data_IF_529192163141
#
_entry.id   IF_529192163141
#
_cell.length_a   1.000
_cell.length_b   1.000
_cell.length_c   1.000
_cell.angle_alpha   90.00
_cell.angle_beta   90.00
_cell.angle_gamma   90.00
#
_symmetry.space_group_name_H-M   'P 1'
#
loop_
_entity.id
_entity.type
_entity.pdbx_description
1 polymer ?
#
# COMPACT_ATOMS: atom_id res chain seq x y z
N UNK A 1 10.73 -24.82 -4.64
CA UNK A 1 9.93 -23.78 -5.62
C UNK A 1 9.06 -22.85 -4.90
N UNK A 2 9.15 -21.57 -4.32
CA UNK A 2 8.34 -20.85 -3.76
C UNK A 2 7.73 -19.42 -4.13
N UNK A 3 6.83 -19.44 -4.60
CA UNK A 3 5.92 -18.44 -5.66
C UNK A 3 5.02 -17.66 -4.99
N UNK A 4 5.82 -16.00 -5.17
CA UNK A 4 5.46 -14.87 -4.58
C UNK A 4 4.39 -14.13 -5.45
N UNK A 5 3.19 -13.14 -5.06
CA UNK A 5 2.74 -12.44 -6.13
C UNK A 5 2.57 -11.00 -5.17
N UNK A 6 3.65 -10.18 -5.97
CA UNK A 6 3.52 -8.71 -5.79
C UNK A 6 2.68 -7.59 -5.82
N UNK A 7 2.10 -7.13 -4.76
CA UNK A 7 1.00 -6.59 -4.64
C UNK A 7 1.34 -5.07 -4.29
N UNK A 8 2.16 -4.61 -3.40
CA UNK A 8 3.00 -3.18 -3.07
C UNK A 8 3.91 -2.93 -3.47
N UNK A 9 4.84 -2.09 -3.94
CA UNK A 9 5.76 -1.21 -4.35
C UNK A 9 4.96 0.25 -4.28
N UNK A 10 5.57 0.36 -2.71
CA UNK A 10 5.75 1.49 -2.45
C UNK A 10 6.73 2.41 -1.64
N UNK A 11 6.97 3.79 -1.19
CA UNK A 11 8.41 4.31 -1.04
C UNK A 11 8.18 4.71 0.58
N UNK A 12 8.89 4.90 0.92
CA UNK A 12 9.17 5.37 2.81
C UNK A 12 10.87 5.50 2.63
N UNK A 13 10.96 7.32 2.56
CA UNK A 13 12.10 8.40 2.90
C UNK A 13 13.21 7.64 2.21
N UNK A 14 13.01 7.71 0.31
CA UNK A 14 13.46 7.26 -0.98
C UNK A 14 13.90 5.80 -0.25
N UNK A 15 13.13 4.92 0.05
CA UNK A 15 13.44 3.58 0.01
C UNK A 15 12.12 2.51 -0.44
N UNK A 16 12.02 1.88 -1.01
CA UNK A 16 11.27 0.82 -1.73
C UNK A 16 10.72 -0.25 -0.84
N UNK A 17 9.60 -0.11 -0.53
CA UNK A 17 9.10 -1.06 0.33
C UNK A 17 8.03 -1.98 -0.69
N UNK A 18 8.09 -3.31 0.08
CA UNK A 18 7.29 -4.21 -1.02
C UNK A 18 6.57 -4.89 -0.17
N UNK A 19 5.69 -5.58 -0.55
CA UNK A 19 4.54 -6.27 -0.24
C UNK A 19 3.81 -7.09 -1.10
N UNK A 20 3.84 -9.05 -0.97
CA UNK A 20 3.13 -9.93 -1.48
C UNK A 20 2.70 -11.13 -1.13
N UNK A 21 1.86 -11.63 -1.53
CA UNK A 21 1.63 -12.78 -1.16
C UNK A 21 1.97 -14.03 -1.77
N UNK A 22 1.94 -15.23 -0.35
CA UNK A 22 2.54 -16.44 -1.05
C UNK A 22 1.48 -17.37 -1.31
N UNK A 23 1.72 -18.49 -1.71
CA UNK A 23 0.97 -19.48 -2.46
C UNK A 23 -0.43 -20.00 -1.74
N UNK A 24 -0.55 -19.60 -0.45
CA UNK A 24 -1.82 -19.81 0.45
C UNK A 24 -2.15 -18.21 0.64
N UNK A 25 -1.86 -16.95 -0.38
CA UNK A 25 -2.21 -16.44 -0.14
C UNK A 25 -2.15 -14.85 1.21
N UNK A 26 -1.11 -15.73 1.94
CA UNK A 26 -0.40 -15.47 3.12
C UNK A 26 0.48 -14.02 2.79
N UNK A 27 -0.03 -12.86 3.31
CA UNK A 27 0.89 -11.44 3.34
C UNK A 27 2.26 -11.51 3.60
N UNK A 28 3.30 -11.73 2.70
CA UNK A 28 4.30 -11.51 2.92
C UNK A 28 5.37 -9.70 2.81
N UNK A 29 5.87 -9.59 3.84
CA UNK A 29 6.36 -7.77 3.82
C UNK A 29 7.94 -8.49 3.97
N UNK A 30 8.87 -8.38 2.73
CA UNK A 30 9.93 -8.35 2.53
C UNK A 30 10.73 -7.29 3.19
N UNK A 31 11.76 -7.56 4.01
CA UNK A 31 12.39 -6.49 4.74
C UNK A 31 14.08 -6.58 4.58
N UNK A 32 14.52 -6.06 4.43
CA UNK A 32 15.97 -5.45 4.14
C UNK A 32 16.66 -4.22 5.00
N UNK A 33 17.70 -4.63 5.74
CA UNK A 33 18.37 -3.78 6.45
C UNK A 33 18.83 -2.33 5.42
N UNK A 34 18.54 -1.49 5.89
CA UNK A 34 18.82 0.15 5.23
C UNK A 34 17.60 0.36 3.79
N UNK A 35 16.15 -0.82 4.10
CA UNK A 35 15.58 -0.88 3.20
C UNK A 35 15.99 -1.17 1.44
N UNK A 36 14.86 -0.97 0.64
CA UNK A 36 15.43 -1.58 -0.87
C UNK A 36 15.68 -0.29 -1.75
N UNK A 37 16.69 -0.63 -2.64
CA UNK A 37 17.12 0.01 -3.88
C UNK A 37 16.70 -0.73 -5.14
N UNK A 38 16.26 -0.18 -6.14
CA UNK A 38 16.11 -0.34 -7.48
C UNK A 38 17.00 -2.43 -8.07
N UNK A 39 18.41 -2.20 -7.41
CA UNK A 39 19.27 -3.12 -8.07
C UNK A 39 18.88 -4.37 -6.87
N UNK A 40 17.94 -4.27 -6.07
CA UNK A 40 17.79 -4.97 -4.84
C UNK A 40 16.57 -5.34 -5.36
N UNK A 41 16.22 -5.41 -6.31
CA UNK A 41 14.68 -5.48 -6.90
C UNK A 41 14.36 -6.05 -8.30
N UNK A 42 15.68 -6.63 -8.68
CA UNK A 42 16.13 -6.44 -10.39
C UNK A 42 15.88 -8.10 -10.01
N UNK A 43 15.06 -8.55 -11.52
CA UNK A 43 14.97 -10.51 -11.38
C UNK A 43 15.86 -10.71 -12.31
N UNK A 44 15.86 -11.82 -12.71
CA UNK A 44 16.80 -12.77 -13.32
C UNK A 44 16.39 -12.24 -14.97
N UNK A 45 15.54 -11.86 -15.67
CA UNK A 45 15.40 -11.65 -16.37
C UNK A 45 15.52 -9.76 -16.70
N UNK A 46 16.08 -9.29 -16.15
CA UNK A 46 16.69 -8.05 -15.90
C UNK A 46 15.87 -6.50 -15.41
N UNK A 47 14.64 -6.77 -15.39
CA UNK A 47 13.41 -6.22 -15.18
C UNK A 47 13.42 -6.38 -13.64
N UNK A 48 12.92 -4.98 -13.10
CA UNK A 48 12.33 -4.51 -12.08
C UNK A 48 11.42 -5.25 -11.39
N UNK A 49 11.19 -6.28 -10.13
CA UNK A 49 9.40 -6.34 -9.70
C UNK A 49 8.53 -5.07 -9.98
N UNK A 50 7.33 -5.66 -10.72
CA UNK A 50 6.05 -4.91 -10.65
C UNK A 50 5.39 -5.38 -9.86
N UNK A 51 3.70 -4.63 -9.76
CA UNK A 51 2.27 -5.28 -9.70
C UNK A 51 2.29 -6.75 -10.07
N UNK A 52 1.34 -7.32 -9.67
CA UNK A 52 1.48 -8.67 -10.85
C UNK A 52 2.17 -9.41 -10.64
N UNK A 53 3.05 -9.23 -10.58
CA UNK A 53 4.88 -9.86 -10.83
C UNK A 53 4.80 -11.39 -9.79
N UNK A 54 4.11 -12.89 -10.22
CA UNK A 54 5.04 -13.49 -9.99
C UNK A 54 6.12 -14.29 -9.99
N UNK A 55 6.86 -14.31 -8.90
CA UNK A 55 8.54 -14.82 -8.83
C UNK A 55 8.82 -15.96 -7.85
N UNK A 56 9.83 -16.80 -8.30
CA UNK A 56 10.40 -17.64 -7.31
C UNK A 56 11.44 -17.44 -7.07
N UNK A 57 11.23 -17.42 -5.30
CA UNK A 57 12.39 -16.50 -4.46
C UNK A 57 12.48 -17.13 -3.43
N UNK A 58 13.29 -17.36 -2.12
CA UNK A 58 12.87 -17.55 -0.73
C UNK A 58 13.57 -16.36 0.04
N UNK A 59 12.76 -16.23 0.72
CA UNK A 59 13.13 -15.19 1.97
C UNK A 59 13.54 -16.27 3.40
N UNK A 60 14.46 -15.18 4.06
CA UNK A 60 14.92 -15.72 5.46
C UNK A 60 13.69 -15.77 6.43
N UNK A 61 14.31 -16.10 7.83
CA UNK A 61 13.40 -16.45 8.43
C UNK A 61 12.90 -15.32 8.97
N UNK A 62 11.13 -15.70 9.39
CA UNK A 62 10.08 -14.85 10.16
C UNK A 62 11.04 -13.88 10.92
N UNK A 63 10.60 -12.19 11.19
CA UNK A 63 11.07 -11.05 11.55
C UNK A 63 10.15 -10.62 11.89
N UNK A 64 9.52 -10.61 12.84
CA UNK A 64 8.13 -10.01 13.42
C UNK A 64 8.78 -8.94 14.08
N UNK A 65 8.24 -7.40 13.99
CA UNK A 65 8.90 -5.99 14.17
C UNK A 65 7.41 -5.77 14.72
N UNK A 66 7.59 -5.82 16.31
CA UNK A 66 6.00 -5.12 16.59
C UNK A 66 4.54 -5.47 16.18
N UNK A 67 4.10 -4.50 15.24
CA UNK A 67 2.99 -5.11 14.73
C UNK A 67 2.94 -6.04 13.37
N UNK A 68 4.03 -5.84 12.80
CA UNK A 68 4.29 -5.97 11.56
C UNK A 68 5.11 -7.91 11.48
N UNK A 69 3.49 -8.88 12.04
CA UNK A 69 3.44 -10.43 11.91
C UNK A 69 3.96 -10.82 10.81
N UNK A 70 3.69 -10.36 9.68
CA UNK A 70 4.11 -10.26 8.62
C UNK A 70 5.78 -10.51 7.69
N UNK A 71 6.73 -9.70 8.47
CA UNK A 71 7.67 -9.37 8.02
C UNK A 71 8.55 -10.51 7.68
N UNK A 72 9.49 -10.49 6.54
CA UNK A 72 10.31 -11.67 6.60
C UNK A 72 11.65 -11.38 6.07
N UNK A 73 12.71 -11.70 6.40
CA UNK A 73 14.01 -11.21 6.01
C UNK A 73 14.54 -11.58 4.84
N UNK A 74 14.97 -10.62 3.86
CA UNK A 74 15.26 -10.49 2.41
C UNK A 74 17.00 -10.97 2.78
N UNK A 75 17.59 -11.64 2.29
CA UNK A 75 18.85 -11.85 2.66
C UNK A 75 19.57 -11.49 1.28
N UNK A 76 20.77 -10.82 1.41
CA UNK A 76 21.69 -10.48 0.35
C UNK A 76 21.87 -11.31 -0.40
N UNK A 77 21.68 -10.72 -1.91
CA UNK A 77 21.83 -11.89 -3.05
C UNK A 77 21.02 -12.67 -2.65
N UNK A 78 19.58 -12.48 -2.55
CA UNK A 78 18.55 -13.57 -3.04
C UNK A 78 18.42 -13.70 -4.53
N UNK A 79 18.40 -14.47 -5.17
CA UNK A 79 18.04 -14.36 -6.82
C UNK A 79 16.06 -14.18 -6.55
N UNK A 80 15.75 -13.72 -7.68
CA UNK A 80 14.26 -13.01 -7.33
C UNK A 80 14.32 -13.85 -9.05
N UNK A 81 13.68 -15.13 -8.95
CA UNK A 81 13.56 -15.54 -10.52
C UNK A 81 11.85 -15.03 -10.95
N UNK A 82 11.94 -14.58 -12.16
CA UNK A 82 10.34 -14.26 -12.94
C UNK A 82 9.91 -15.21 -13.00
N UNK A 83 8.76 -15.64 -12.98
CA UNK A 83 7.85 -16.47 -13.17
C UNK A 83 6.37 -16.50 -14.51
N UNK A 84 5.88 -14.94 -14.40
CA UNK A 84 4.81 -14.78 -15.29
C UNK A 84 3.88 -13.31 -14.42
N UNK A 85 3.69 -12.74 -15.83
CA UNK A 85 2.98 -11.51 -14.90
C UNK A 85 1.33 -12.42 -14.87
N UNK A 86 0.49 -11.83 -13.84
CA UNK A 86 -0.58 -12.21 -14.08
C UNK A 86 -2.01 -11.59 -15.24
N UNK A 87 -2.27 -12.12 -15.79
CA UNK A 87 -3.58 -11.55 -16.80
C UNK A 87 -4.33 -10.87 -16.17
N UNK A 88 -5.19 -10.15 -17.00
CA UNK A 88 -6.32 -9.29 -16.24
C UNK A 88 -7.61 -10.40 -15.13
N UNK A 89 -7.39 -11.48 -16.04
CA UNK A 89 -8.17 -12.44 -15.27
C UNK A 89 -8.15 -13.00 -14.17
N UNK A 90 -6.81 -13.27 -14.35
CA UNK A 90 -5.95 -13.99 -12.71
C UNK A 90 -6.24 -12.71 -11.91
N UNK A 91 -5.41 -11.48 -11.77
CA UNK A 91 -6.00 -10.41 -11.41
C UNK A 91 -6.71 -10.01 -10.64
N UNK A 92 -8.34 -10.23 -11.52
CA UNK A 92 -9.44 -10.23 -11.37
C UNK A 92 -9.98 -10.75 -10.09
N UNK A 93 -9.73 -12.17 -10.12
CA UNK A 93 -10.30 -13.68 -9.55
C UNK A 93 -9.04 -13.62 -7.86
N UNK A 94 -7.56 -13.24 -7.99
CA UNK A 94 -7.02 -12.84 -7.06
C UNK A 94 -7.08 -11.67 -6.43
N UNK A 95 -7.51 -10.35 -6.53
CA UNK A 95 -8.18 -9.38 -5.73
C UNK A 95 -9.60 -9.72 -5.20
N UNK A 96 -11.16 -10.02 -6.09
CA UNK A 96 -11.74 -10.70 -5.73
C UNK A 96 -11.46 -11.36 -4.63
N UNK A 97 -11.24 -12.53 -4.67
CA UNK A 97 -10.52 -13.48 -3.14
C UNK A 97 -10.26 -13.11 -2.00
N UNK A 98 -9.03 -12.20 -2.13
CA UNK A 98 -8.45 -11.46 -0.86
C UNK A 98 -9.03 -9.87 -0.35
N UNK A 99 -9.59 -9.35 -1.15
CA UNK A 99 -10.27 -8.29 -0.62
C UNK A 99 -11.32 -8.12 0.42
N UNK A 100 -10.96 -7.43 1.69
CA UNK A 100 -12.09 -7.61 2.61
C UNK A 100 -12.94 -6.47 2.15
N UNK A 101 -14.28 -6.28 1.05
CA UNK A 101 -15.10 -5.53 0.52
C UNK A 101 -15.94 -4.68 1.64
N UNK A 102 -15.68 -5.16 3.38
CA UNK A 102 -16.73 -4.76 3.45
C UNK A 102 -16.17 -4.06 5.47
N UNK A 103 -14.30 -3.76 4.85
CA UNK A 103 -13.39 -2.83 6.44
C UNK A 103 -13.90 -1.60 5.88
N UNK A 104 -14.34 -0.81 5.22
CA UNK A 104 -14.50 0.66 5.03
C UNK A 104 -15.58 0.82 5.50
N UNK A 105 -16.63 -0.43 5.52
CA UNK A 105 -18.49 0.20 5.65
C UNK A 105 -18.33 0.05 6.88
N UNK A 106 -17.66 -1.14 7.95
CA UNK A 106 -17.46 -0.81 9.02
C UNK A 106 -17.33 -0.26 10.47
N UNK A 107 -15.97 0.78 9.91
CA UNK A 107 -15.53 1.48 10.56
C UNK A 107 -15.97 3.45 10.13
N UNK A 108 -15.63 4.43 10.86
CA UNK A 108 -16.00 5.46 11.17
C UNK A 108 -15.10 6.59 11.02
N UNK A 109 -13.64 5.72 11.22
CA UNK A 109 -12.57 6.65 11.59
C UNK A 109 -11.09 6.01 11.11
N UNK A 110 -10.00 6.89 11.05
CA UNK A 110 -9.05 5.78 10.52
C UNK A 110 -8.41 5.35 12.17
N UNK A 111 -9.17 5.49 13.20
CA UNK A 111 -8.35 4.94 14.48
C UNK A 111 -8.96 3.79 14.57
N UNK A 112 -10.82 3.59 13.96
CA UNK A 112 -11.36 2.26 14.34
C UNK A 112 -10.37 1.04 13.19
N UNK A 113 -10.69 2.01 11.65
CA UNK A 113 -9.71 1.01 10.48
C UNK A 113 -8.59 0.57 11.01
N UNK A 114 -7.54 1.13 12.11
CA UNK A 114 -6.38 0.34 12.72
C UNK A 114 -6.63 -0.15 13.53
N UNK A 115 -7.62 -0.19 14.59
CA UNK A 115 -8.03 -0.94 15.25
C UNK A 115 -8.48 -2.52 14.65
N UNK A 116 -9.51 -2.48 13.80
CA UNK A 116 -9.86 -3.22 13.02
C UNK A 116 -8.74 -4.23 12.11
N UNK A 117 -7.88 -3.48 11.78
CA UNK A 117 -6.72 -4.01 10.70
C UNK A 117 -5.68 -4.97 11.50
N UNK A 118 -5.54 -4.16 12.87
CA UNK A 118 -4.69 -4.87 13.96
C UNK A 118 -5.11 -5.42 14.68
N UNK A 119 -6.18 -5.74 15.35
CA UNK A 119 -6.85 -6.21 16.01
C UNK A 119 -7.68 -7.53 16.28
N UNK A 120 -8.23 -7.15 15.11
CA UNK A 120 -9.43 -8.05 14.65
C UNK A 120 -8.68 -9.03 13.54
N UNK A 121 -8.35 -8.41 12.39
CA UNK A 121 -7.68 -8.98 11.45
C UNK A 121 -5.95 -9.72 11.49
N UNK A 122 -5.27 -8.85 12.90
CA UNK A 122 -4.23 -9.39 13.48
C UNK A 122 -3.31 -9.31 12.52
N UNK A 123 -3.13 -8.51 11.44
CA UNK A 123 -2.13 -8.23 10.71
C UNK A 123 -1.89 -6.54 10.37
N UNK A 124 -0.83 -6.17 9.69
CA UNK A 124 -0.84 -5.00 9.35
C UNK A 124 -0.60 -4.79 7.83
N UNK A 125 -0.94 -5.35 7.13
CA UNK A 125 -1.68 -4.77 5.51
C UNK A 125 -2.86 -5.72 5.29
N UNK A 126 -3.72 -4.85 4.78
CA UNK A 126 -5.18 -5.78 4.08
C UNK A 126 -5.45 -5.16 2.49
N UNK A 127 -6.28 -5.52 1.67
CA UNK A 127 -6.51 -5.40 0.80
C UNK A 127 -8.12 -4.77 0.45
N UNK A 128 -8.22 -3.80 0.63
CA UNK A 128 -9.81 -3.48 0.29
C UNK A 128 -10.62 -2.78 -0.82
N UNK A 129 -11.72 -3.19 -1.49
CA UNK A 129 -12.15 -2.94 -2.69
C UNK A 129 -13.12 -3.84 -2.74
N UNK A 130 -13.98 -3.83 -4.32
CA UNK A 130 -13.91 -2.70 -4.87
C UNK A 130 -14.00 -1.08 -4.65
N UNK A 131 -13.32 -0.05 -4.58
CA UNK A 131 -13.56 1.31 -4.31
C UNK A 131 -14.64 1.63 -5.15
N UNK A 132 -16.13 2.12 -5.37
CA UNK A 132 -16.75 3.27 -6.33
C UNK A 132 -15.74 4.19 -6.94
N UNK A 133 -15.93 5.32 -5.52
CA UNK A 133 -15.01 6.51 -5.95
C UNK A 133 -14.29 7.12 -4.98
N UNK A 134 -13.60 8.02 -4.99
CA UNK A 134 -12.57 8.48 -4.06
C UNK A 134 -12.17 9.41 -4.67
N UNK A 135 -11.76 10.82 -3.91
CA UNK A 135 -11.17 11.85 -4.53
C UNK A 135 -10.03 12.17 -3.94
N UNK A 136 -8.68 12.32 -4.72
CA UNK A 136 -7.72 12.95 -4.83
C UNK A 136 -7.56 14.21 -4.71
N UNK A 137 -6.59 14.59 -3.56
CA UNK A 137 -6.18 15.57 -3.19
C UNK A 137 -4.70 15.67 -3.21
N UNK A 138 -3.83 16.34 -4.26
CA UNK A 138 -2.48 16.71 -4.41
C UNK A 138 -1.90 17.83 -3.62
N UNK A 139 -1.30 17.70 -2.44
CA UNK A 139 -0.59 19.29 -1.71
C UNK A 139 0.26 19.01 -1.64
N UNK A 140 1.69 19.97 -1.49
CA UNK A 140 2.92 20.39 -1.49
C UNK A 140 3.81 19.47 -1.12
N UNK A 141 3.44 17.80 -0.54
CA UNK A 141 4.01 16.55 -0.77
C UNK A 141 4.25 15.97 -1.72
N UNK A 142 5.25 15.51 -2.03
CA UNK A 142 5.67 14.55 -2.99
C UNK A 142 4.36 12.70 -3.41
N UNK A 143 3.36 12.80 -2.22
CA UNK A 143 2.82 11.94 -2.03
C UNK A 143 1.04 12.49 -2.01
N UNK A 144 0.06 11.86 -2.60
CA UNK A 144 -1.44 12.46 -2.56
C UNK A 144 -2.29 11.86 -1.42
N UNK A 145 -2.70 12.30 -1.29
CA UNK A 145 -3.98 12.18 -0.12
C UNK A 145 -5.15 11.50 -0.71
N UNK A 146 -5.81 10.16 -0.48
CA UNK A 146 -7.13 9.87 -0.96
C UNK A 146 -7.98 10.01 0.17
N UNK A 147 -9.29 10.54 -0.11
CA UNK A 147 -10.40 10.97 0.01
C UNK A 147 -11.52 9.60 -0.01
N UNK A 148 -11.80 8.64 1.05
CA UNK A 148 -12.25 7.13 0.94
C UNK A 148 -13.79 7.98 1.40
N UNK A 149 -14.73 7.33 1.06
CA UNK A 149 -16.23 7.51 1.69
C UNK A 149 -16.19 5.91 2.90
N UNK A 150 -16.31 6.07 4.22
CA UNK A 150 -16.85 4.93 5.12
C UNK A 150 -18.20 5.03 4.98
N UNK A 151 -18.11 4.12 6.60
CA UNK A 151 -19.81 4.15 7.17
C UNK A 151 -20.15 5.42 7.65
N UNK A 152 -21.47 5.65 7.39
CA UNK A 152 -21.50 6.77 7.93
C UNK A 152 -21.74 8.13 6.98
N UNK A 153 -21.17 7.66 5.58
CA UNK A 153 -20.34 9.21 4.88
C UNK A 153 -19.16 9.65 6.12
N UNK A 154 -18.36 8.83 6.38
CA UNK A 154 -17.51 9.64 7.19
C UNK A 154 -16.05 9.15 5.86
N UNK A 155 -15.50 10.63 5.86
CA UNK A 155 -14.50 10.52 4.96
C UNK A 155 -12.88 10.14 5.59
N UNK A 156 -12.43 8.96 5.18
CA UNK A 156 -11.20 8.90 5.35
C UNK A 156 -9.72 9.78 4.65
N UNK A 157 -9.55 10.37 4.92
CA UNK A 157 -7.93 10.91 4.51
C UNK A 157 -6.53 10.12 4.62
N UNK A 158 -6.53 9.56 3.97
CA UNK A 158 -5.35 8.60 3.76
C UNK A 158 -3.92 9.22 2.92
N UNK A 159 -3.34 8.84 3.00
CA UNK A 159 -1.40 9.41 2.14
C UNK A 159 -1.24 7.60 1.18
N UNK A 160 -1.66 8.23 0.27
CA UNK A 160 -0.97 7.44 -0.60
C UNK A 160 0.43 7.23 -0.61
N UNK A 161 0.97 6.06 -0.89
CA UNK A 161 2.65 6.08 -1.12
C UNK A 161 3.08 4.79 -2.25
N UNK A 162 2.03 4.82 -3.11
CA UNK A 162 2.18 4.26 -3.98
C UNK A 162 3.48 4.86 -5.00
N UNK A 163 4.39 3.97 -5.20
CA UNK A 163 5.49 4.73 -6.17
C UNK A 163 4.62 5.32 -7.60
N UNK A 164 3.89 4.26 -8.29
CA UNK A 164 3.49 4.16 -9.74
C UNK A 164 2.17 4.93 -9.80
N UNK A 165 1.07 4.62 -8.80
CA UNK A 165 -0.10 6.06 -8.77
C UNK A 165 0.15 7.57 -8.47
N UNK A 166 1.13 7.57 -7.54
CA UNK A 166 2.04 8.81 -6.97
C UNK A 166 2.29 9.38 -8.59
N UNK A 167 3.34 9.13 -8.99
CA UNK A 167 3.76 9.35 -10.58
C UNK A 167 2.85 9.36 -11.46
N UNK A 168 1.55 8.54 -11.86
CA UNK A 168 0.58 8.88 -12.25
C UNK A 168 -0.04 9.98 -12.28
N UNK A 169 -0.81 9.78 -11.30
CA UNK A 169 -1.20 11.19 -10.87
C UNK A 169 -0.60 12.66 -10.84
N UNK A 170 0.74 12.65 -10.33
CA UNK A 170 1.58 13.56 -10.57
C UNK A 170 1.48 14.03 -12.36
N UNK A 171 1.47 13.25 -13.06
CA UNK A 171 1.33 13.60 -14.91
C UNK A 171 -0.06 13.87 -14.98
N UNK A 172 -1.08 13.19 -14.73
CA UNK A 172 -2.51 13.80 -14.51
C UNK A 172 -2.94 15.09 -14.15
N UNK A 173 -2.28 16.00 -13.04
CA UNK A 173 -2.48 17.19 -12.28
C UNK A 173 -2.38 18.29 -13.97
N UNK A 174 -1.09 18.14 -14.58
CA UNK A 174 -0.70 19.14 -15.57
C UNK A 174 -2.28 18.84 -16.90
N UNK A 175 -2.84 17.73 -17.31
CA UNK A 175 -3.71 17.16 -18.10
C UNK A 175 -5.38 18.67 -17.39
N UNK A 176 -5.18 18.15 -15.90
CA UNK A 176 -6.24 19.08 -15.24
C UNK A 176 -6.67 20.30 -15.19
N UNK A 177 -4.97 20.87 -15.56
CA UNK A 177 -4.84 22.65 -15.07
C UNK A 177 -4.62 22.78 -13.59
N UNK A 178 -4.82 21.86 -13.01
CA UNK A 178 -4.76 21.28 -11.57
C UNK A 178 -3.64 22.02 -11.02
N UNK A 179 -3.79 22.46 -9.84
CA UNK A 179 -2.45 23.26 -8.51
C UNK A 179 -2.57 22.08 -8.04
N UNK A 180 -1.36 22.33 -7.09
CA UNK A 180 -0.95 21.49 -5.58
C UNK A 180 -2.21 21.25 -4.96
N UNK A 181 -3.22 22.58 -4.38
CA UNK A 181 -4.10 22.45 -3.53
C UNK A 181 -5.66 21.14 -4.20
N UNK A 182 -5.71 21.30 -5.78
CA UNK A 182 -6.58 20.73 -6.25
C UNK A 182 -7.12 19.61 -5.67
N UNK A 183 -8.33 19.23 -6.16
CA UNK A 183 -9.18 18.16 -5.50
C UNK A 183 -9.91 17.13 -7.06
N UNK A 184 -9.32 16.10 -7.23
CA UNK A 184 -10.02 15.42 -8.42
C UNK A 184 -10.28 14.07 -8.19
N UNK A 185 -12.12 13.87 -8.43
CA UNK A 185 -12.83 13.17 -8.00
C UNK A 185 -12.22 11.72 -9.19
N UNK A 186 -11.62 10.52 -9.06
CA UNK A 186 -11.45 9.39 -9.36
C UNK A 186 -12.66 9.17 -10.72
N UNK A 187 -13.33 9.31 -10.72
CA UNK A 187 -14.60 9.04 -12.03
C UNK A 187 -14.32 10.29 -13.16
N UNK A 188 -13.44 11.23 -12.69
CA UNK A 188 -13.36 12.01 -13.74
C UNK A 188 -11.60 11.85 -14.59
N UNK A 189 -10.79 10.83 -13.47
CA UNK A 189 -9.62 10.72 -14.50
C UNK A 189 -9.45 9.77 -15.35
N UNK A 190 -9.88 9.52 -16.89
CA UNK A 190 -10.28 8.60 -17.49
C UNK A 190 -9.63 6.81 -17.32
N UNK A 191 -8.64 7.20 -17.16
CA UNK A 191 -8.21 6.06 -16.92
C UNK A 191 -8.45 4.88 -15.49
N UNK A 192 -8.63 5.92 -15.19
CA UNK A 192 -9.82 4.81 -13.45
C UNK A 192 -10.86 4.56 -13.58
N UNK A 193 -11.75 6.06 -14.13
CA UNK A 193 -13.30 5.77 -15.10
C UNK A 193 -13.49 4.34 -15.39
N UNK A 194 -14.80 3.77 -14.68
CA UNK A 194 -14.89 2.13 -14.54
C UNK A 194 -14.33 1.07 -15.03
N UNK A 195 -12.97 1.66 -13.63
CA UNK A 195 -12.52 0.23 -13.23
C UNK A 195 -12.66 -0.28 -12.20
N UNK A 196 -12.51 -1.54 -11.64
CA UNK A 196 -12.76 -1.66 -10.45
C UNK A 196 -11.26 -1.73 -10.07
N UNK A 197 -11.26 -1.11 -8.79
CA UNK A 197 -10.38 -0.30 -7.90
C UNK A 197 -10.13 -0.77 -6.84
N UNK A 198 -8.63 -1.28 -5.96
CA UNK A 198 -8.68 -1.50 -4.44
C UNK A 198 -7.55 -0.88 -4.23
N UNK A 199 -7.71 -1.05 -2.94
CA UNK A 199 -6.41 -0.35 -1.93
C UNK A 199 -5.87 -1.10 -1.37
N UNK A 200 -4.28 -1.64 -1.35
CA UNK A 200 -3.88 -1.66 0.18
C UNK A 200 -3.33 -1.20 0.80
N UNK A 201 -3.90 -1.02 1.95
CA UNK A 201 -3.89 -0.21 3.06
C UNK A 201 -2.47 -0.75 3.94
N UNK A 202 -1.49 -0.23 4.25
CA UNK A 202 -0.67 -0.72 5.32
C UNK A 202 -0.51 0.25 6.54
N UNK A 203 -0.48 -0.56 7.83
CA UNK A 203 0.36 0.47 8.78
C UNK A 203 1.22 0.88 9.00
N UNK A 204 1.81 2.08 9.36
CA UNK A 204 3.43 2.50 9.43
C UNK A 204 3.57 2.11 10.73
N UNK A 205 4.91 2.25 10.96
CA UNK A 205 5.70 2.06 11.71
C UNK A 205 5.17 2.98 13.03
N UNK A 206 6.03 2.42 14.26
CA UNK A 206 5.41 3.53 15.14
C UNK A 206 5.94 4.69 15.05
N UNK A 207 5.12 5.84 15.75
CA UNK A 207 5.36 7.61 15.33
C UNK A 207 5.84 7.89 16.38
N UNK A 208 6.46 6.92 17.47
CA UNK A 208 7.17 7.47 18.92
C UNK A 208 8.24 7.14 18.64
N UNK A 209 9.45 8.19 18.71
CA UNK A 209 10.45 7.97 18.98
C UNK A 209 11.22 6.60 19.90
N UNK A 210 12.68 6.67 19.99
CA UNK A 210 13.22 5.57 20.53
C UNK A 210 12.80 5.91 22.56
N UNK A 211 12.53 7.31 22.75
CA UNK A 211 11.77 8.05 23.89
C UNK A 211 10.36 8.16 24.05
N UNK A 212 9.89 7.24 23.46
CA UNK A 212 8.26 7.35 23.50
C UNK A 212 7.95 9.23 23.39
N UNK A 213 8.58 9.66 22.94
CA UNK A 213 8.18 11.43 22.28
C UNK A 213 7.55 11.00 20.87
N UNK A 214 6.69 11.67 20.58
CA UNK A 214 6.03 11.94 18.92
C UNK A 214 7.27 12.47 17.97
N UNK A 215 7.36 12.32 17.16
CA UNK A 215 8.45 12.29 15.99
C UNK A 215 8.43 13.76 15.53
N UNK A 216 6.64 14.41 16.15
CA UNK A 216 6.35 15.81 15.44
C UNK A 216 6.46 16.47 16.60
N UNK A 217 7.09 16.29 17.88
CA UNK A 217 6.79 16.95 18.79
C UNK A 217 5.27 17.83 19.16
N UNK A 218 4.40 17.21 18.71
CA UNK A 218 2.89 17.29 19.32
C UNK A 218 2.78 16.38 20.42
N UNK A 219 2.65 16.66 21.43
CA UNK A 219 2.40 16.06 22.73
C UNK A 219 0.70 16.40 22.93
N UNK A 220 0.06 15.37 23.41
CA UNK A 220 -1.53 15.30 23.75
C UNK A 220 -1.43 16.42 24.71
N UNK A 221 -2.78 17.42 24.44
CA UNK A 221 -2.63 18.43 25.16
C UNK A 221 -2.58 18.30 26.68
N UNK A 222 -3.39 17.21 27.09
CA UNK A 222 -3.62 16.87 28.73
C UNK A 222 -2.15 15.93 29.11
N UNK A 223 -0.91 15.71 28.50
CA UNK A 223 0.10 15.29 29.40
C UNK A 223 0.01 13.67 29.50
N UNK A 224 -1.09 13.17 28.67
CA UNK A 224 -1.39 11.79 28.66
C UNK A 224 -0.45 10.84 28.10
N UNK A 225 -0.27 9.79 28.77
CA UNK A 225 0.80 8.99 27.56
C UNK A 225 0.04 8.52 26.22
N UNK A 226 0.65 9.06 25.06
CA UNK A 226 0.15 8.73 23.96
C UNK A 226 0.59 7.34 23.51
N UNK A 227 -0.95 6.52 23.46
CA UNK A 227 -0.22 5.17 22.72
C UNK A 227 -0.01 5.60 21.58
N UNK A 228 1.11 4.42 21.01
CA UNK A 228 1.68 4.51 20.03
C UNK A 228 0.35 4.53 18.70
N UNK A 229 0.63 5.53 17.78
CA UNK A 229 -0.71 5.57 16.86
C UNK A 229 0.16 4.68 15.39
N UNK A 230 -0.09 3.83 15.21
CA UNK A 230 0.18 3.41 13.68
C UNK A 230 -0.62 4.13 13.07
N UNK A 231 -0.45 4.99 11.66
CA UNK A 231 -1.49 5.62 10.77
C UNK A 231 -1.49 4.52 9.48
N UNK A 232 -2.91 4.70 8.90
CA UNK A 232 -3.15 3.75 7.72
C UNK A 232 -2.44 4.59 6.72
N UNK A 233 -1.51 3.88 5.78
CA UNK A 233 -1.11 4.19 4.00
C UNK A 233 -2.44 3.29 3.62
N UNK A 234 -2.67 4.10 2.30
CA UNK A 234 -2.77 3.50 1.05
C UNK A 234 -1.27 3.18 0.10
N UNK A 235 -0.86 1.93 0.54
CA UNK A 235 0.16 1.56 -0.45
C UNK A 235 0.54 0.86 -1.53
N UNK A 236 -0.17 0.80 -1.88
CA UNK A 236 -0.65 0.34 -3.13
C UNK A 236 -2.59 1.05 -3.83
N UNK A 237 -2.04 0.95 -4.95
CA UNK A 237 -3.53 1.27 -5.70
C UNK A 237 -3.75 0.10 -6.85
N UNK A 238 -4.89 -1.03 -7.18
CA UNK A 238 -4.83 -1.47 -7.87
C UNK A 238 -5.65 -1.75 -8.29
N UNK A 239 -5.50 -1.47 -9.90
CA UNK A 239 -7.17 -2.04 -11.09
C UNK A 239 -7.16 -2.69 -11.63
N UNK A 240 -8.47 -3.33 -12.00
CA UNK A 240 -8.36 -4.53 -13.09
C UNK A 240 -9.66 -3.59 -13.78
N UNK A 241 -9.41 -3.27 -15.33
CA UNK A 241 -7.79 -3.45 -16.26
C UNK A 241 -6.69 -2.50 -15.39
N UNK A 242 -5.75 -2.91 -15.65
CA UNK A 242 -4.74 -1.71 -15.27
C UNK A 242 -4.80 -0.70 -15.63
N UNK A 243 -4.97 0.68 -14.95
CA UNK A 243 -4.36 2.11 -15.13
C UNK A 243 -3.43 2.31 -16.06
N UNK A 244 -2.38 1.73 -16.15
CA UNK A 244 -1.56 2.23 -17.10
C UNK A 244 -1.09 0.94 -17.76
N UNK A 245 -1.06 1.39 -19.31
CA UNK A 245 -1.04 0.61 -20.09
C UNK A 245 0.67 0.19 -20.40
N UNK A 246 1.49 0.61 -19.40
CA UNK A 246 2.56 0.09 -20.03
C UNK A 246 3.01 -1.30 -19.45
N UNK A 247 2.92 -2.36 -20.73
CA UNK A 247 3.64 -3.65 -21.08
C UNK A 247 4.81 -4.00 -20.73
#
# INVERSE_FOLDING_TARGET
MTLFTFLVKSEKYGKICLGCLDENKRWIRPIKPGGFVEKDILMDNGKMINLFDVVDTKFGAPFPIKHHKENMKFPSGTRIKFVKNLDETEQSALLTEIANAQLLKKVESKYELYDEILLNLGRSIVLVGPIGSFDIQYNCGNHPRLWIVGKNNCVFDIRCTDIKFCAFIKSKLADFGANEDSTINSQNVAELKGKQIYFVIGLTGDSLDENNKIKDGKYAPDGSSIQPRYWPLVVSVLTVPNYSNEN
#
